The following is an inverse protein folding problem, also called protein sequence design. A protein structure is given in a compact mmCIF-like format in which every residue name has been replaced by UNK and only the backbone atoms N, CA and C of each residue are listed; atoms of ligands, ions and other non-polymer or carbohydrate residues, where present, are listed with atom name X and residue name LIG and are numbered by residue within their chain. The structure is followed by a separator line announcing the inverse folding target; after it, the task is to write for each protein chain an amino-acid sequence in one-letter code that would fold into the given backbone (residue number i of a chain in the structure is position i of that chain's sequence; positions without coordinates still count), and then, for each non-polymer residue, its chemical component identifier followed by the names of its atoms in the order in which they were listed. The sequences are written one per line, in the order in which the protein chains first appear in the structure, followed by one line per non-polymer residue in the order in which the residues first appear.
data_IF_028513820557
#
_entry.id   IF_028513820557
#
_cell.length_a   1.000
_cell.length_b   1.000
_cell.length_c   1.000
_cell.angle_alpha   90.00
_cell.angle_beta   90.00
_cell.angle_gamma   90.00
#
_symmetry.space_group_name_H-M   'P 1'
#
loop_
_entity.id
_entity.type
_entity.pdbx_description
1 polymer ?
#
# COMPACT_ATOMS: atom_id res chain seq x y z
N UNK A 1 -34.10 1.75 -12.96
CA UNK A 1 -34.02 3.29 -12.26
C UNK A 1 -32.77 2.13 -11.41
N UNK A 2 -31.57 2.51 -11.20
CA UNK A 2 -30.70 1.90 -10.19
C UNK A 2 -30.22 3.18 -9.14
N UNK A 3 -30.78 3.09 -8.20
CA UNK A 3 -30.53 4.16 -7.19
C UNK A 3 -28.82 4.21 -6.62
N UNK A 4 -28.00 5.24 -6.72
CA UNK A 4 -26.43 4.89 -6.03
C UNK A 4 -26.77 5.07 -4.76
N UNK A 5 -26.45 3.70 -4.56
CA UNK A 5 -26.04 3.39 -3.35
C UNK A 5 -25.10 4.05 -2.69
N UNK A 6 -25.37 5.00 -1.32
CA UNK A 6 -24.35 5.48 -0.90
C UNK A 6 -23.22 5.67 -0.66
N UNK A 7 -22.54 6.94 -1.64
CA UNK A 7 -21.22 6.99 -0.93
C UNK A 7 -20.64 6.99 0.50
N UNK A 8 -20.37 5.71 1.40
CA UNK A 8 -19.50 5.78 2.62
C UNK A 8 -18.18 5.62 2.26
N UNK A 9 -17.57 6.53 1.71
CA UNK A 9 -15.98 6.55 2.03
C UNK A 9 -15.21 5.04 1.13
N UNK A 10 -15.17 5.62 -0.17
CA UNK A 10 -14.24 4.73 -1.28
C UNK A 10 -12.83 5.19 -1.03
N UNK A 11 -12.24 5.73 0.10
CA UNK A 11 -10.90 5.71 0.17
C UNK A 11 -10.86 5.31 1.86
N UNK A 12 -11.71 4.60 2.54
CA UNK A 12 -11.23 4.27 3.71
C UNK A 12 -10.78 3.08 4.04
N UNK A 13 -10.64 2.15 2.96
CA UNK A 13 -9.61 0.87 3.14
C UNK A 13 -8.24 1.16 2.74
N UNK A 14 -7.97 2.36 2.06
CA UNK A 14 -6.69 2.88 1.65
C UNK A 14 -6.14 3.75 3.00
N UNK A 15 -7.09 4.58 3.65
CA UNK A 15 -6.44 4.65 4.61
C UNK A 15 -6.64 4.29 5.93
N UNK A 16 -7.07 3.20 6.63
CA UNK A 16 -6.94 2.05 7.15
C UNK A 16 -5.94 1.37 6.91
N UNK A 17 -5.66 0.93 5.80
CA UNK A 17 -4.20 0.15 5.51
C UNK A 17 -3.07 0.87 5.87
N UNK A 18 -2.89 2.51 5.43
CA UNK A 18 -1.74 3.31 6.04
C UNK A 18 -1.54 3.48 7.53
N UNK A 19 -3.11 3.35 7.91
CA UNK A 19 -2.95 3.68 9.17
C UNK A 19 -2.59 2.86 10.26
N UNK A 20 -3.02 1.21 9.62
CA UNK A 20 -2.46 0.46 10.17
C UNK A 20 -0.58 0.17 10.17
N UNK A 21 -0.07 0.36 8.97
CA UNK A 21 1.19 0.37 8.97
C UNK A 21 1.96 1.36 9.60
N UNK A 22 1.09 2.80 9.73
CA UNK A 22 1.85 3.81 10.78
C UNK A 22 1.92 3.31 12.08
N UNK A 23 0.55 2.67 12.59
CA UNK A 23 0.51 2.35 13.95
C UNK A 23 1.44 0.96 14.39
N UNK A 24 1.55 -0.24 13.47
CA UNK A 24 2.64 -1.23 13.74
C UNK A 24 4.35 -0.47 12.93
N UNK A 25 4.13 0.55 12.62
CA UNK A 25 6.00 0.76 11.50
C UNK A 25 6.29 -0.32 10.97
N UNK A 26 5.52 -1.29 10.63
CA UNK A 26 5.66 -2.53 9.43
C UNK A 26 4.44 -2.52 8.67
N UNK A 27 4.60 -3.18 7.29
CA UNK A 27 3.53 -3.95 6.64
C UNK A 27 2.75 -5.35 7.67
N UNK A 28 2.12 -5.72 8.50
CA UNK A 28 1.56 -6.88 8.53
C UNK A 28 0.33 -7.53 7.59
N UNK A 29 0.07 -8.70 7.85
CA UNK A 29 -0.53 -9.46 6.78
C UNK A 29 -2.05 -8.62 6.79
N UNK A 30 -2.58 -7.88 7.94
CA UNK A 30 -3.93 -7.57 7.85
C UNK A 30 -4.19 -6.09 6.74
N UNK A 31 -2.76 -5.25 7.29
CA UNK A 31 -2.26 -4.33 6.48
C UNK A 31 -2.61 -4.53 4.76
N UNK A 32 -1.91 -5.60 4.50
CA UNK A 32 -1.87 -6.11 2.99
C UNK A 32 -3.27 -6.83 2.84
N UNK A 33 -4.05 -7.23 3.61
CA UNK A 33 -4.95 -7.55 2.78
C UNK A 33 -5.94 -6.29 2.16
N UNK A 34 -5.58 -5.55 3.10
CA UNK A 34 -6.84 -3.88 2.92
C UNK A 34 -6.21 -3.29 1.62
N UNK A 35 -4.95 -3.32 1.75
CA UNK A 35 -3.80 -2.91 0.26
C UNK A 35 -4.56 -3.49 -0.95
N UNK A 36 -5.22 -5.33 -1.10
CA UNK A 36 -5.33 -5.67 -1.53
C UNK A 36 -6.78 -5.15 -2.40
N UNK A 37 -7.55 -5.40 -1.35
CA UNK A 37 -9.25 -4.66 -1.48
C UNK A 37 -8.69 -3.47 -1.90
N UNK A 38 -8.16 -2.36 -1.56
CA UNK A 38 -8.48 -0.89 -2.15
C UNK A 38 -8.08 -0.80 -3.39
N UNK A 39 -7.09 -1.93 -3.74
CA UNK A 39 -6.83 -1.39 -5.34
C UNK A 39 -7.53 -2.50 -6.25
N UNK A 40 -8.37 -3.21 -5.87
CA UNK A 40 -9.47 -4.01 -6.54
C UNK A 40 -10.45 -3.23 -6.61
N UNK A 41 -10.78 -2.41 -5.41
CA UNK A 41 -12.31 -1.59 -5.44
C UNK A 41 -11.43 -0.46 -6.73
N UNK A 42 -10.40 0.09 -6.41
CA UNK A 42 -9.90 1.15 -7.14
C UNK A 42 -10.49 1.11 -8.84
N UNK A 43 -9.32 -0.42 -8.88
CA UNK A 43 -9.52 -0.95 -10.70
C UNK A 43 -11.03 -1.29 -10.92
N UNK A 44 -12.18 -1.82 -10.21
CA UNK A 44 -13.81 -1.86 -10.50
C UNK A 44 -14.33 -0.56 -10.88
N UNK A 45 -13.92 0.22 -10.03
CA UNK A 45 -14.94 1.16 -8.98
C UNK A 45 -14.44 2.87 -9.58
N UNK A 46 -13.35 3.51 -10.00
CA UNK A 46 -12.66 4.27 -9.51
C UNK A 46 -12.13 4.88 -10.89
N UNK A 47 -11.54 6.24 -11.43
CA UNK A 47 -10.97 6.30 -12.15
C UNK A 47 -9.61 6.38 -12.45
N UNK A 48 -9.06 6.49 -13.62
CA UNK A 48 -7.77 5.66 -14.36
C UNK A 48 -6.71 6.31 -13.11
N UNK A 49 -6.80 7.54 -12.78
CA UNK A 49 -5.66 8.33 -12.13
C UNK A 49 -5.64 7.72 -10.91
N UNK A 50 -6.87 7.43 -9.78
CA UNK A 50 -6.93 6.30 -8.68
C UNK A 50 -6.39 5.38 -8.86
N UNK A 51 -6.51 4.58 -9.73
CA UNK A 51 -6.36 3.28 -10.08
C UNK A 51 -5.15 3.00 -9.80
N UNK A 52 -4.19 4.29 -11.11
CA UNK A 52 -2.99 3.93 -11.06
C UNK A 52 -2.24 4.38 -9.44
N UNK A 53 -2.39 5.20 -8.87
CA UNK A 53 -2.06 5.69 -7.68
C UNK A 53 -2.45 4.40 -6.69
N UNK A 54 -3.56 3.86 -6.79
CA UNK A 54 -3.36 3.04 -5.66
C UNK A 54 -2.38 2.11 -6.27
N UNK A 55 -2.70 1.64 -7.44
CA UNK A 55 -1.59 0.61 -8.14
C UNK A 55 -0.21 0.99 -6.93
N UNK A 56 0.28 1.97 -7.38
CA UNK A 56 1.63 2.65 -7.11
C UNK A 56 1.92 2.22 -5.28
N UNK A 57 0.94 2.70 -4.96
CA UNK A 57 0.93 2.55 -3.11
C UNK A 57 0.98 1.19 -2.86
N UNK A 58 0.01 0.38 -3.89
CA UNK A 58 0.21 -1.26 -3.74
C UNK A 58 1.46 -1.84 -4.05
N UNK A 59 2.61 -1.38 -4.90
CA UNK A 59 3.70 -1.98 -5.78
C UNK A 59 4.62 -1.62 -4.18
N UNK A 60 4.32 -0.81 -3.34
CA UNK A 60 5.78 -0.19 -2.24
C UNK A 60 5.03 -1.00 -1.12
N UNK A 61 3.85 -0.93 -1.28
CA UNK A 61 3.39 -2.25 0.02
C UNK A 61 4.23 -3.51 0.09
N UNK A 62 3.82 -4.10 -1.32
CA UNK A 62 4.48 -5.26 -1.46
C UNK A 62 5.86 -5.46 -1.71
N UNK A 63 6.87 -4.59 -1.74
CA UNK A 63 8.37 -4.23 -1.56
C UNK A 63 8.62 -4.32 -0.10
N UNK A 64 7.75 -3.73 0.49
CA UNK A 64 8.15 -3.09 2.25
C UNK A 64 7.17 -4.98 2.52
N UNK A 65 6.61 -5.88 2.17
CA UNK A 65 6.06 -6.62 2.79
C UNK A 65 6.92 -8.19 2.31
N UNK A 66 7.02 -8.22 1.16
CA UNK A 66 7.95 -9.10 0.58
C UNK A 66 9.29 -8.89 0.98
N UNK A 67 10.30 -8.75 2.02
CA UNK A 67 11.63 -8.12 2.19
C UNK A 67 12.22 -9.03 0.75
N UNK A 68 13.13 -8.15 0.43
CA UNK A 68 14.08 -8.32 -0.57
C UNK A 68 15.04 -9.57 -0.75
N UNK A 69 14.18 -10.72 -0.70
CA UNK A 69 14.61 -11.55 -0.75
C UNK A 69 14.82 -12.57 -2.10
N UNK A 70 14.45 -12.00 -3.04
CA UNK A 70 14.22 -12.58 -4.28
C UNK A 70 15.47 -12.15 -5.08
N UNK A 71 16.45 -10.75 -4.67
CA UNK A 71 17.54 -10.04 -5.14
C UNK A 71 18.72 -11.37 -4.60
N UNK A 72 18.07 -12.37 -3.71
CA UNK A 72 19.00 -12.94 -3.48
C UNK A 72 19.09 -14.81 -4.07
N UNK A 73 19.94 -14.61 -4.61
CA UNK A 73 19.70 -15.42 -6.14
C UNK A 73 19.98 -16.57 -6.02
N UNK A 74 19.41 -18.54 -6.11
CA UNK A 74 19.18 -19.56 -5.46
C UNK A 74 20.20 -20.22 -5.16
N UNK A 75 21.73 -20.28 -5.03
CA UNK A 75 22.58 -20.28 -5.03
C UNK A 75 23.03 -20.77 -3.80
N UNK A 76 22.50 -20.08 -2.51
CA UNK A 76 22.22 -19.98 -1.10
C UNK A 76 21.13 -21.10 -0.74
N UNK A 77 21.16 -22.16 -0.18
CA UNK A 77 20.18 -23.12 0.38
C UNK A 77 19.43 -22.39 1.46
N UNK A 78 18.18 -21.67 1.23
CA UNK A 78 17.78 -20.62 2.14
C UNK A 78 18.14 -20.06 3.23
N UNK A 79 19.74 -19.51 3.02
CA UNK A 79 20.02 -18.26 3.86
C UNK A 79 19.62 -16.68 4.21
N UNK A 80 19.33 -17.17 5.27
CA UNK A 80 18.57 -15.33 5.38
C UNK A 80 19.91 -14.40 4.80
N UNK A 81 20.19 -13.08 4.52
CA UNK A 81 20.95 -12.12 4.37
C UNK A 81 21.66 -12.04 5.74
N UNK A 82 23.08 -11.94 5.72
CA UNK A 82 24.08 -12.06 7.17
C UNK A 82 24.46 -10.45 6.84
N UNK A 83 25.27 -9.54 7.96
CA UNK A 83 25.98 -8.44 7.81
C UNK A 83 25.18 -7.52 7.20
N UNK A 84 26.26 -6.48 6.42
CA UNK A 84 25.78 -5.62 5.68
C UNK A 84 24.78 -5.36 4.42
N UNK A 85 24.23 -6.79 4.05
CA UNK A 85 23.18 -6.86 3.15
C UNK A 85 22.24 -6.94 4.19
N UNK A 86 21.89 -7.60 5.25
CA UNK A 86 20.44 -7.43 6.05
C UNK A 86 20.45 -6.00 6.63
N UNK A 87 21.59 -5.33 6.99
CA UNK A 87 21.24 -3.41 7.22
C UNK A 87 20.77 -3.49 5.94
N UNK A 88 21.54 -3.07 4.55
CA UNK A 88 21.11 -2.44 3.52
C UNK A 88 19.57 -3.08 3.37
N UNK A 89 19.16 -4.11 3.25
CA UNK A 89 17.68 -4.52 2.83
C UNK A 89 16.40 -3.57 4.07
N UNK A 90 16.40 -3.56 5.50
CA UNK A 90 16.12 -3.31 6.67
C UNK A 90 15.93 -1.72 6.21
N UNK A 91 17.28 -1.12 5.95
CA UNK A 91 16.96 0.14 6.00
C UNK A 91 16.25 0.70 4.61
N UNK A 92 16.21 -0.36 3.04
CA UNK A 92 15.59 0.25 2.50
C UNK A 92 13.68 -0.04 2.57
N UNK A 93 13.97 -1.45 3.28
CA UNK A 93 12.32 -1.59 4.15
C UNK A 93 11.66 0.05 5.04
N UNK A 94 12.45 0.17 5.70
CA UNK A 94 12.35 1.45 6.38
C UNK A 94 11.64 2.59 5.67
N UNK A 95 13.04 2.95 4.40
CA UNK A 95 12.06 4.11 3.58
C UNK A 95 10.98 4.23 3.09
N UNK A 96 10.58 2.51 3.03
CA UNK A 96 9.46 2.68 1.98
C UNK A 96 8.73 2.48 3.07
N UNK A 97 8.41 2.06 4.14
CA UNK A 97 7.63 2.32 5.48
C UNK A 97 7.64 3.53 5.42
N UNK A 98 8.65 4.63 5.64
CA UNK A 98 8.07 5.74 5.70
C UNK A 98 7.72 6.75 4.56
N UNK A 99 7.80 6.25 3.39
CA UNK A 99 7.04 6.04 2.24
C UNK A 99 5.65 6.40 2.20
N UNK A 100 5.08 5.47 2.73
CA UNK A 100 3.74 4.90 2.89
C UNK A 100 3.05 5.47 4.04
N UNK A 101 3.65 5.77 5.11
CA UNK A 101 3.55 6.61 5.85
C UNK A 101 3.30 8.01 5.74
N UNK A 102 3.57 8.47 4.80
CA UNK A 102 3.96 9.82 4.42
C UNK A 102 2.80 10.09 3.31
N UNK A 103 2.35 9.05 3.09
CA UNK A 103 1.38 9.31 1.49
C UNK A 103 -0.23 9.74 2.24
N UNK A 104 -0.62 10.96 1.40
CA UNK A 104 -1.48 11.44 2.02
C UNK A 104 -2.80 11.18 0.59
N UNK A 105 -3.28 10.55 0.97
CA UNK A 105 -4.19 9.72 -0.15
C UNK A 105 -5.57 10.99 -0.19
N UNK A 106 -6.15 11.58 0.29
CA UNK A 106 -6.84 12.87 0.78
C UNK A 106 -6.73 13.92 -0.18
N UNK A 107 -5.48 13.98 -0.71
CA UNK A 107 -4.87 15.11 -1.45
C UNK A 107 -5.39 14.59 -2.98
N UNK A 108 -5.01 13.45 -3.58
CA UNK A 108 -5.80 12.12 -4.47
C UNK A 108 -7.12 12.44 -4.43
N UNK A 109 -7.48 12.00 -3.69
CA UNK A 109 -9.06 11.46 -3.86
C UNK A 109 -9.99 12.84 -3.49
N UNK A 110 -9.63 13.77 -2.85
CA UNK A 110 -10.25 15.38 -2.90
C UNK A 110 -10.86 16.04 -4.87
N UNK A 111 -10.33 15.70 -5.40
CA UNK A 111 -10.99 15.86 -6.76
C UNK A 111 -11.93 15.19 -7.25
N UNK A 112 -12.01 13.81 -6.72
CA UNK A 112 -13.35 13.26 -6.96
C UNK A 112 -14.50 13.04 -5.67
N UNK A 113 -14.10 13.52 -4.74
CA UNK A 113 -15.08 13.79 -3.74
C UNK A 113 -15.86 15.35 -3.39
N UNK A 114 -15.97 15.86 -4.47
CA UNK A 114 -16.94 17.13 -4.59
C UNK A 114 -18.01 16.98 -3.61
N UNK A 115 -18.10 17.51 -2.67
CA UNK A 115 -19.27 18.07 -1.98
C UNK A 115 -20.34 18.27 -2.41
N UNK A 116 -21.24 17.37 -2.15
CA UNK A 116 -22.39 17.61 -2.84
C UNK A 116 -22.90 18.42 -1.44
N UNK A 117 -22.47 19.43 -1.67
CA UNK A 117 -23.43 20.60 -1.06
C UNK A 117 -24.32 20.97 -1.90
#
# INVERSE_FOLDING_TARGET
MVQPSGGSSDYSLLTEALGLVMKEGRVNAEARALFWQARDQARLELPEDIQKYTQDIFDKMLEAFVPVTHEIAPNDKGGQPQGDKRKAVTERESEIIKNLISEQPHEIFAKYLRVKT
#
